data_IF_622686309915
#
_entry.id   IF_622686309915
#
_cell.length_a   1.000
_cell.length_b   1.000
_cell.length_c   1.000
_cell.angle_alpha   90.00
_cell.angle_beta   90.00
_cell.angle_gamma   90.00
#
_symmetry.space_group_name_H-M   'P 1'
#
loop_
_entity.id
_entity.type
_entity.pdbx_description
1 polymer ?
#
# COMPACT_ATOMS: atom_id res chain seq x y z
N UNK A 1 28.69 -9.76 17.41
CA UNK A 1 28.28 -10.56 16.47
C UNK A 1 26.98 -9.97 16.20
N UNK A 2 25.59 -10.50 16.61
CA UNK A 2 24.63 -10.11 16.23
C UNK A 2 24.46 -8.37 15.70
N UNK A 3 25.15 -7.59 16.05
CA UNK A 3 24.99 -5.98 15.19
C UNK A 3 25.60 -6.29 14.30
N UNK A 4 26.82 -6.60 13.96
CA UNK A 4 27.04 -7.00 12.69
C UNK A 4 26.09 -7.69 11.18
N UNK A 5 25.98 -8.47 12.03
CA UNK A 5 24.74 -9.33 10.90
C UNK A 5 23.40 -8.79 10.91
N UNK A 6 22.94 -7.58 11.24
CA UNK A 6 21.98 -6.69 11.52
C UNK A 6 22.22 -5.41 10.07
N UNK A 7 23.43 -5.38 10.53
CA UNK A 7 23.98 -4.23 9.45
C UNK A 7 24.05 -4.94 7.82
N UNK A 8 24.42 -6.07 8.35
CA UNK A 8 24.50 -6.56 6.36
C UNK A 8 23.08 -6.76 6.19
N UNK A 9 22.39 -7.32 6.78
CA UNK A 9 21.01 -7.69 6.65
C UNK A 9 20.26 -6.25 5.73
N UNK A 10 20.53 -5.19 6.73
CA UNK A 10 19.82 -3.59 6.32
C UNK A 10 20.45 -3.58 4.70
N UNK A 11 22.12 -3.21 4.92
CA UNK A 11 22.36 -2.94 3.67
C UNK A 11 22.14 -4.09 1.97
N UNK A 12 22.16 -5.26 2.73
CA UNK A 12 21.41 -6.13 1.07
C UNK A 12 20.24 -5.90 0.87
N UNK A 13 19.35 -5.25 1.92
CA UNK A 13 17.81 -5.28 1.78
C UNK A 13 17.78 -3.70 1.27
N UNK A 14 18.76 -2.75 1.47
CA UNK A 14 18.38 -1.63 0.53
C UNK A 14 19.29 -1.50 -1.05
N UNK A 15 19.95 -2.95 -1.15
CA UNK A 15 20.70 -2.58 -2.42
C UNK A 15 19.27 -3.76 -3.27
N UNK A 16 18.94 -4.27 -2.46
CA UNK A 16 17.30 -5.25 -3.26
C UNK A 16 16.70 -4.71 -3.59
N UNK A 17 16.05 -3.34 -2.45
CA UNK A 17 15.11 -2.76 -2.76
C UNK A 17 15.36 -1.25 -3.94
N UNK A 18 16.28 -0.69 -3.88
CA UNK A 18 16.80 0.01 -5.06
C UNK A 18 16.58 -0.88 -6.62
N UNK A 19 17.37 -2.55 -6.56
CA UNK A 19 16.98 -3.02 -7.98
C UNK A 19 15.71 -3.50 -8.09
N UNK A 20 14.77 -3.89 -7.13
CA UNK A 20 13.94 -4.14 -7.48
C UNK A 20 12.77 -3.16 -8.04
N UNK A 21 12.85 -2.26 -6.98
CA UNK A 21 11.74 -0.94 -7.43
C UNK A 21 12.74 -0.22 -8.99
N UNK A 22 13.37 -0.03 -8.87
CA UNK A 22 13.98 0.27 -10.31
C UNK A 22 13.66 -0.59 -11.61
N UNK A 23 13.39 -1.89 -11.22
CA UNK A 23 13.06 -2.84 -12.26
C UNK A 23 11.45 -2.72 -12.38
N UNK A 24 10.89 -2.35 -11.46
CA UNK A 24 9.00 -2.18 -10.80
C UNK A 24 9.27 -0.79 -12.36
N UNK A 25 10.12 -0.09 -11.86
CA UNK A 25 9.53 1.38 -12.88
C UNK A 25 9.79 0.72 -14.48
N UNK A 26 10.89 0.62 -14.46
CA UNK A 26 11.40 0.17 -15.84
C UNK A 26 10.74 -0.99 -16.52
N UNK A 27 9.93 -1.88 -16.06
CA UNK A 27 8.87 -3.05 -16.46
C UNK A 27 7.84 -1.87 -16.57
N UNK A 28 7.42 -1.12 -15.85
CA UNK A 28 6.03 0.12 -15.81
C UNK A 28 6.21 0.85 -17.21
N UNK A 29 7.50 1.26 -17.63
CA UNK A 29 8.10 2.01 -18.40
C UNK A 29 7.90 1.12 -19.47
N UNK A 30 7.99 0.69 -19.90
CA UNK A 30 8.28 -0.71 -20.94
C UNK A 30 7.36 -1.11 -21.27
N UNK A 31 7.04 -2.28 -20.44
CA UNK A 31 5.51 -3.51 -20.76
C UNK A 31 4.47 -2.80 -20.02
N UNK A 32 4.47 -1.49 -19.71
CA UNK A 32 2.65 -1.45 -19.43
C UNK A 32 2.16 -0.42 -20.19
N UNK A 33 1.35 -1.29 -21.17
CA UNK A 33 0.48 -1.02 -22.11
C UNK A 33 -0.83 -0.28 -22.10
N UNK A 34 -1.70 0.32 -23.06
CA UNK A 34 -2.53 0.81 -22.75
C UNK A 34 -3.49 0.67 -21.40
N UNK A 35 -3.47 -0.68 -21.27
CA UNK A 35 -4.62 -1.87 -19.79
C UNK A 35 -4.46 -0.80 -19.30
N UNK A 36 -3.39 -0.33 -18.50
CA UNK A 36 -3.24 0.26 -17.12
C UNK A 36 -3.56 1.67 -17.24
N UNK A 37 -3.54 2.27 -18.08
CA UNK A 37 -3.82 4.18 -18.27
C UNK A 37 -3.16 4.94 -16.60
N UNK A 38 -4.32 4.90 -15.91
CA UNK A 38 -4.67 5.48 -14.55
C UNK A 38 -3.56 4.85 -13.47
N UNK A 39 -3.77 3.39 -13.78
CA UNK A 39 -2.82 2.56 -12.67
C UNK A 39 -1.77 2.31 -12.43
N UNK A 40 -1.23 2.91 -13.96
CA UNK A 40 0.48 3.42 -13.61
C UNK A 40 1.18 4.00 -12.88
N UNK A 41 0.54 5.00 -12.30
CA UNK A 41 1.17 6.24 -11.43
C UNK A 41 0.86 5.83 -9.98
N UNK A 42 -0.11 4.96 -9.96
CA UNK A 42 0.05 4.15 -8.36
C UNK A 42 1.25 3.34 -8.16
N UNK A 43 1.07 2.48 -9.36
CA UNK A 43 2.73 1.58 -9.10
C UNK A 43 3.58 2.56 -9.09
N UNK A 44 4.24 3.28 -9.96
CA UNK A 44 4.83 4.30 -9.76
C UNK A 44 5.26 5.09 -8.88
N UNK A 45 3.92 5.76 -8.03
CA UNK A 45 4.41 6.47 -6.67
C UNK A 45 4.48 5.24 -5.49
N UNK A 46 4.09 3.99 -5.54
CA UNK A 46 4.65 2.96 -4.98
C UNK A 46 6.10 2.47 -4.88
N UNK A 47 6.53 2.50 -6.05
CA UNK A 47 8.04 2.56 -5.95
C UNK A 47 8.98 3.90 -5.45
N UNK A 48 8.70 4.78 -5.88
CA UNK A 48 9.56 5.85 -5.70
C UNK A 48 9.32 6.06 -4.07
N UNK A 49 8.17 5.98 -3.68
CA UNK A 49 7.59 5.69 -1.83
C UNK A 49 8.95 4.73 -1.75
N UNK A 50 9.16 3.79 -1.85
CA UNK A 50 9.76 2.35 -1.29
C UNK A 50 10.84 2.98 -1.22
N UNK A 51 11.48 3.70 -2.12
CA UNK A 51 12.88 3.48 -2.66
C UNK A 51 13.08 5.02 -1.65
N UNK A 52 12.19 5.70 -1.19
CA UNK A 52 12.64 6.97 0.15
C UNK A 52 13.15 5.78 0.87
N UNK A 53 11.82 5.41 1.19
CA UNK A 53 11.72 4.09 2.09
C UNK A 53 13.00 3.61 2.55
N UNK A 54 13.52 3.03 1.61
CA UNK A 54 14.54 2.49 1.94
C UNK A 54 16.23 3.24 1.90
N UNK A 55 15.94 4.18 1.51
CA UNK A 55 16.83 5.42 1.79
C UNK A 55 17.32 6.17 3.82
N UNK A 56 16.09 6.02 3.46
CA UNK A 56 15.69 6.37 5.07
C UNK A 56 16.14 5.53 6.31
N UNK A 57 15.63 4.09 5.59
CA UNK A 57 16.08 2.60 6.38
C UNK A 57 17.73 3.01 7.27
N UNK A 58 18.50 3.17 5.62
CA UNK A 58 19.47 3.00 6.16
C UNK A 58 20.07 4.45 6.78
N UNK A 59 20.01 5.53 6.16
CA UNK A 59 20.24 6.54 7.17
C UNK A 59 19.90 6.58 8.51
N UNK A 60 18.93 5.64 9.06
CA UNK A 60 18.13 5.72 10.50
C UNK A 60 19.25 4.45 11.06
N UNK A 61 19.56 3.72 10.38
CA UNK A 61 20.18 2.36 11.39
C UNK A 61 19.26 1.68 11.97
N UNK A 62 18.05 1.76 11.51
CA UNK A 62 16.76 1.79 12.12
C UNK A 62 16.97 0.23 12.53
N UNK A 63 16.72 -0.58 14.38
CA UNK A 63 16.49 -1.72 14.37
C UNK A 63 14.90 -1.96 15.21
N UNK A 64 14.42 -2.71 15.00
CA UNK A 64 12.79 -3.23 14.61
C UNK A 64 13.27 -4.10 15.65
N UNK A 65 12.77 -4.32 17.87
CA UNK A 65 12.17 -5.30 18.45
C UNK A 65 10.60 -5.42 18.33
N UNK A 66 10.74 -7.14 18.33
CA UNK A 66 9.42 -7.58 18.24
C UNK A 66 9.16 -8.33 19.66
N UNK A 67 8.52 -8.05 20.81
CA UNK A 67 8.36 -9.10 21.68
C UNK A 67 6.62 -8.70 21.96
N UNK A 68 5.89 -9.78 21.56
CA UNK A 68 4.88 -10.29 22.21
C UNK A 68 3.75 -9.20 21.15
N UNK A 69 2.75 -8.51 21.80
CA UNK A 69 2.19 -7.59 20.92
C UNK A 69 2.88 -6.00 21.11
N UNK A 70 3.85 -6.11 21.22
CA UNK A 70 4.94 -4.64 21.88
C UNK A 70 5.79 -4.62 20.46
N UNK A 71 5.69 -3.02 19.36
CA UNK A 71 6.36 -3.20 18.93
C UNK A 71 7.56 -1.97 19.32
N UNK A 72 8.52 -1.81 19.19
CA UNK A 72 9.75 -1.07 19.86
C UNK A 72 11.10 -0.76 18.29
N UNK A 73 11.19 0.33 17.99
CA UNK A 73 12.06 1.01 16.76
C UNK A 73 13.09 1.90 17.62
N UNK A 74 14.13 1.31 17.29
CA UNK A 74 15.51 1.98 18.14
C UNK A 74 16.07 2.27 16.97
N UNK A 75 16.67 3.35 16.87
CA UNK A 75 17.55 4.16 16.29
C UNK A 75 19.18 3.98 16.69
N UNK A 76 20.25 3.83 16.00
CA UNK A 76 21.73 3.44 16.56
C UNK A 76 22.42 4.16 15.80
N UNK A 77 21.79 5.53 16.02
CA UNK A 77 22.75 6.51 14.75
C UNK A 77 23.38 7.71 15.57
N UNK A 78 24.68 7.57 16.02
CA UNK A 78 24.96 8.72 16.88
C UNK A 78 25.37 9.97 16.55
N UNK A 79 25.33 10.48 15.31
CA UNK A 79 25.02 11.61 14.54
C UNK A 79 23.37 12.15 14.69
N UNK A 80 22.57 11.74 14.43
CA UNK A 80 21.28 11.73 14.67
C UNK A 80 20.96 12.42 16.20
N UNK A 81 21.47 10.94 16.63
CA UNK A 81 21.07 11.63 18.64
C UNK A 81 21.74 12.78 19.04
N UNK A 82 22.82 13.11 18.45
CA UNK A 82 23.95 14.51 19.02
C UNK A 82 23.28 15.52 17.99
N UNK A 83 22.28 15.91 17.29
CA UNK A 83 22.35 16.64 16.76
C UNK A 83 20.81 17.37 17.03
N UNK A 84 19.99 16.02 17.67
CA UNK A 84 18.65 15.99 17.96
C UNK A 84 17.27 15.74 17.15
N UNK A 85 18.03 15.65 15.98
CA UNK A 85 16.62 15.03 14.97
C UNK A 85 16.62 13.89 15.09
N UNK A 86 16.92 13.08 16.11
CA UNK A 86 16.80 11.55 16.15
C UNK A 86 14.95 11.61 16.40
N UNK A 87 14.82 12.01 17.11
CA UNK A 87 12.63 11.92 17.15
C UNK A 87 12.25 12.42 15.06
N UNK A 88 11.99 13.23 14.73
CA UNK A 88 11.64 14.12 13.36
C UNK A 88 12.17 12.15 12.71
N UNK A 89 13.52 12.33 12.23
CA UNK A 89 13.62 10.69 11.43
C UNK A 89 13.13 9.33 12.02
N UNK A 90 12.96 9.50 12.96
CA UNK A 90 12.18 8.02 13.78
C UNK A 90 11.01 7.78 12.84
N UNK A 91 9.78 9.45 13.52
CA UNK A 91 8.56 9.46 12.96
C UNK A 91 9.03 9.28 11.38
N UNK A 92 9.33 9.82 11.05
CA UNK A 92 9.51 9.89 9.20
C UNK A 92 9.57 8.18 8.73
N UNK A 93 10.61 7.35 9.51
CA UNK A 93 10.53 6.49 9.02
C UNK A 93 9.33 5.19 9.23
N UNK A 94 8.81 5.78 10.55
CA UNK A 94 7.73 5.00 10.44
C UNK A 94 6.07 5.19 9.69
N UNK A 95 6.39 7.10 9.42
CA UNK A 95 5.26 6.94 8.38
C UNK A 95 5.68 6.83 7.15
N UNK A 96 6.74 6.45 6.81
CA UNK A 96 7.05 6.22 5.65
C UNK A 96 6.83 4.70 5.12
N UNK A 97 6.69 3.96 6.09
CA UNK A 97 6.74 2.42 6.61
C UNK A 97 4.59 2.24 6.04
N UNK A 98 4.43 3.06 7.10
CA UNK A 98 2.86 2.97 6.63
C UNK A 98 2.24 3.26 5.68
N UNK A 99 2.95 4.41 5.46
CA UNK A 99 2.80 5.16 3.76
C UNK A 99 2.81 3.97 2.22
N UNK A 100 4.01 2.96 2.57
CA UNK A 100 4.20 1.84 1.58
C UNK A 100 3.18 0.75 1.79
N UNK A 101 3.09 0.58 2.75
CA UNK A 101 1.43 -0.68 3.34
C UNK A 101 0.54 -0.32 2.79
N UNK A 102 -0.13 1.25 2.69
CA UNK A 102 -1.32 1.61 2.54
C UNK A 102 -1.21 1.55 0.90
N UNK A 103 -0.45 1.99 0.34
CA UNK A 103 -0.13 2.25 -1.20
C UNK A 103 -0.24 0.73 -1.48
N UNK A 104 0.34 -0.46 -0.64
CA UNK A 104 0.41 -1.94 -1.34
C UNK A 104 -1.07 -2.20 -1.44
N UNK A 105 -2.25 -1.77 -0.74
CA UNK A 105 -3.38 -1.75 -0.45
C UNK A 105 -4.01 -1.31 -1.13
N UNK A 106 -3.78 -0.29 -1.75
CA UNK A 106 -4.58 0.32 -2.78
C UNK A 106 -4.42 -0.31 -4.16
N UNK A 107 -3.00 -0.48 -4.18
CA UNK A 107 -2.39 -1.45 -5.44
C UNK A 107 -3.72 -2.87 -5.27
N UNK A 108 -3.80 -3.37 -4.20
CA UNK A 108 -4.84 -4.84 -4.16
C UNK A 108 -5.93 -4.15 -4.61
N UNK A 109 -6.90 -3.09 -3.65
CA UNK A 109 -8.08 -2.43 -3.55
C UNK A 109 -8.32 -2.31 -5.26
N UNK A 110 -7.50 -1.63 -5.87
CA UNK A 110 -7.80 -1.03 -7.69
C UNK A 110 -7.67 -2.07 -8.16
N UNK A 111 -6.46 -3.21 -8.10
CA UNK A 111 -7.04 -5.00 -9.18
C UNK A 111 -8.28 -5.36 -8.87
N UNK A 112 -8.85 -5.37 -7.24
CA UNK A 112 -9.96 -5.90 -7.26
C UNK A 112 -11.22 -4.71 -7.96
N UNK A 113 -11.32 -3.69 -8.24
CA UNK A 113 -12.18 -2.75 -8.98
C UNK A 113 -12.04 -3.07 -10.59
N UNK A 114 -11.16 -3.21 -10.71
CA UNK A 114 -10.89 -3.48 -12.48
C UNK A 114 -10.93 -4.53 -12.39
N UNK A 115 -10.93 -5.89 -11.81
CA UNK A 115 -12.25 -7.12 -11.82
C UNK A 115 -13.40 -7.16 -11.97
N UNK A 116 -13.97 -6.68 -10.57
CA UNK A 116 -15.39 -6.28 -10.94
C UNK A 116 -16.24 -5.59 -11.59
N UNK A 117 -15.02 -4.73 -12.19
CA UNK A 117 -16.08 -3.89 -13.53
C UNK A 117 -16.91 -4.59 -14.32
N UNK A 118 -16.68 -5.59 -15.03
CA UNK A 118 -17.31 -5.77 -16.10
C UNK A 118 -18.60 -6.53 -15.30
N UNK A 119 -18.57 -7.38 -14.14
CA UNK A 119 -19.97 -7.85 -13.33
C UNK A 119 -20.57 -6.16 -12.86
N UNK A 120 -20.39 -5.80 -12.64
CA UNK A 120 -20.95 -4.36 -11.85
C UNK A 120 -22.01 -4.10 -13.29
N UNK A 121 -21.22 -3.66 -14.50
CA UNK A 121 -21.76 -3.29 -16.39
C UNK A 121 -22.82 -3.98 -16.41
N UNK A 122 -22.76 -5.24 -16.69
CA UNK A 122 -23.27 -6.25 -16.67
C UNK A 122 -25.26 -6.76 -15.86
N UNK A 123 -24.89 -6.52 -14.44
CA UNK A 123 -25.90 -6.90 -13.82
C UNK A 123 -26.80 -5.36 -13.25
N UNK A 124 -25.73 -4.09 -12.98
CA UNK A 124 -26.14 -2.88 -11.90
C UNK A 124 -26.41 -1.95 -13.31
N UNK A 125 -25.82 -2.12 -14.46
CA UNK A 125 -25.82 -1.13 -15.81
C UNK A 125 -25.38 -0.04 -15.49
N UNK A 126 -23.90 0.32 -13.76
CA UNK A 126 -23.49 1.58 -13.42
C UNK A 126 -21.74 1.79 -13.85
N UNK A 127 -21.13 2.44 -13.92
CA UNK A 127 -20.50 2.75 -14.71
C UNK A 127 -18.99 3.17 -12.96
N UNK A 128 -18.26 2.06 -12.44
CA UNK A 128 -17.42 1.98 -11.95
C UNK A 128 -16.53 3.33 -11.41
N UNK A 129 -16.46 4.30 -12.58
CA UNK A 129 -15.71 5.37 -12.11
C UNK A 129 -16.44 6.53 -11.28
N UNK A 130 -17.83 6.55 -11.15
CA UNK A 130 -18.57 7.56 -10.96
C UNK A 130 -19.32 7.69 -9.81
N UNK A 131 -19.10 6.39 -9.11
CA UNK A 131 -19.84 5.41 -8.12
C UNK A 131 -18.92 5.39 -6.98
N UNK A 132 -19.19 5.61 -5.46
CA UNK A 132 -18.16 4.94 -4.45
C UNK A 132 -18.67 3.36 -4.32
N UNK A 133 -17.34 2.83 -4.22
CA UNK A 133 -17.66 1.56 -4.49
C UNK A 133 -18.56 0.77 -3.98
N UNK A 134 -18.83 1.31 -2.52
CA UNK A 134 -19.66 0.45 -1.56
C UNK A 134 -20.92 0.81 -2.06
N UNK A 135 -21.40 1.82 -3.05
CA UNK A 135 -23.12 2.49 -2.88
C UNK A 135 -23.50 1.47 -4.16
N UNK A 136 -22.84 0.32 -4.64
CA UNK A 136 -23.84 -0.56 -5.73
C UNK A 136 -24.11 -2.10 -4.49
N UNK A 137 -23.39 -1.89 -3.45
CA UNK A 137 -23.95 -3.24 -2.97
C UNK A 137 -24.75 -3.26 -2.33
N UNK A 138 -25.45 -1.92 -2.19
CA UNK A 138 -26.86 -1.26 -1.42
C UNK A 138 -28.40 -1.24 -2.16
N UNK A 139 -28.11 -1.55 -3.42
CA UNK A 139 -29.35 -1.67 -4.45
C UNK A 139 -29.10 -2.79 -5.46
N UNK A 140 -30.07 -3.45 -6.11
CA UNK A 140 -29.83 -4.00 -7.27
C UNK A 140 -30.64 -3.66 -8.49
N UNK A 141 -30.69 -3.29 -9.44
CA UNK A 141 -31.44 -2.57 -10.27
C UNK A 141 -32.16 -4.01 -10.85
N UNK A 142 -33.87 -4.71 -10.68
CA UNK A 142 -34.09 -5.43 -11.40
C UNK A 142 -34.36 -4.93 -12.75
N UNK A 143 -34.17 -6.16 -13.90
CA UNK A 143 -35.12 -6.30 -15.51
C UNK A 143 -36.07 -5.27 -15.82
N UNK A 144 -36.70 -5.26 -14.91
CA UNK A 144 -38.06 -4.17 -15.43
C UNK A 144 -37.29 -2.48 -14.46
N UNK A 145 -36.70 -2.39 -14.35
CA UNK A 145 -36.19 -0.85 -13.85
C UNK A 145 -36.51 -0.75 -12.16
N UNK A 146 -36.89 -1.64 -11.18
CA UNK A 146 -37.29 -1.37 -10.08
C UNK A 146 -36.18 -1.33 -8.83
N UNK A 147 -35.97 -0.73 -8.16
CA UNK A 147 -34.72 -0.84 -7.17
C UNK A 147 -34.86 -1.68 -6.19
N UNK A 148 -34.21 -2.67 -5.70
CA UNK A 148 -34.33 -3.55 -4.91
C UNK A 148 -32.95 -3.45 -4.05
N UNK A 149 -33.45 -3.24 -2.59
CA UNK A 149 -32.37 -3.23 -1.55
C UNK A 149 -31.92 -4.36 -1.15
N UNK A 150 -30.43 -4.20 -1.16
CA UNK A 150 -29.73 -5.67 -0.91
C UNK A 150 -29.27 -5.49 0.68
N UNK A 151 -30.43 -5.40 2.05
CA UNK A 151 -30.44 -5.15 3.06
C UNK A 151 -29.16 -6.06 4.00
N UNK A 152 -29.42 -7.16 3.57
CA UNK A 152 -27.85 -8.40 3.85
C UNK A 152 -26.47 -7.78 4.13
N UNK A 153 -26.29 -7.20 2.60
CA UNK A 153 -25.03 -6.83 2.27
C UNK A 153 -24.78 -5.50 2.77
N UNK A 154 -25.44 -4.92 3.39
CA UNK A 154 -25.42 -3.50 4.11
C UNK A 154 -24.84 -4.08 5.48
N UNK A 155 -25.62 -5.13 5.72
CA UNK A 155 -25.12 -5.42 7.36
C UNK A 155 -23.71 -6.46 7.31
N UNK A 156 -23.32 -7.20 6.50
CA UNK A 156 -22.25 -7.21 6.10
C UNK A 156 -21.04 -6.71 5.69
N UNK A 157 -21.28 -5.64 5.64
CA UNK A 157 -20.39 -4.66 5.43
C UNK A 157 -20.04 -3.87 6.75
N UNK A 158 -20.85 -3.64 7.56
CA UNK A 158 -20.66 -2.83 9.16
C UNK A 158 -19.68 -4.19 9.67
N UNK A 159 -19.07 -5.19 9.62
CA UNK A 159 -17.72 -6.64 10.29
C UNK A 159 -18.88 -6.75 11.36
N UNK A 160 -20.34 -6.46 11.38
CA UNK A 160 -21.11 -7.30 12.47
C UNK A 160 -21.32 -8.68 11.83
N UNK A 161 -20.27 -9.74 12.28
CA UNK A 161 -20.44 -11.15 12.69
C UNK A 161 -21.40 -11.62 13.69
N UNK A 162 -22.76 -11.78 12.88
CA UNK A 162 -23.62 -13.02 13.27
C UNK A 162 -23.46 -14.36 12.73
#
# INVERSE_FOLDING_TARGET
>A
MAMLWLHIIQYSGFSLAQLTNALLIYLILTRSGKLFGSYRYVMIVFAVCSMIYSIVEVFTEVVIHIKGPVFIVFMDNAWLTRTGWGNEVTTLYCASFALVISLLAVQFFYRYVVTCKEELKVHYNVDSRNLAFIAPMYWSSGKNGEKKWNILDCIGSLDVQL
#
